data_IF_184961103428
#
_entry.id   IF_184961103428
#
_cell.length_a   1.000
_cell.length_b   1.000
_cell.length_c   1.000
_cell.angle_alpha   90.00
_cell.angle_beta   90.00
_cell.angle_gamma   90.00
#
_symmetry.space_group_name_H-M   'P 1'
#
loop_
_entity.id
_entity.type
_entity.pdbx_description
1 polymer ?
#
# COMPACT_ATOMS: atom_id res chain seq x y z
N UNK A 1 16.65 18.31 2.74
CA UNK A 1 16.14 16.60 3.39
C UNK A 1 15.13 16.79 4.55
N UNK A 2 14.57 17.52 5.03
CA UNK A 2 13.92 17.49 6.32
C UNK A 2 12.54 17.62 6.39
N UNK A 3 12.00 18.06 4.58
CA UNK A 3 10.59 17.98 4.36
C UNK A 3 9.96 16.76 3.98
N UNK A 4 10.07 15.24 3.38
CA UNK A 4 9.56 14.69 2.92
C UNK A 4 9.74 13.59 4.57
N UNK A 5 10.75 13.56 4.85
CA UNK A 5 10.70 12.34 6.16
C UNK A 5 9.42 13.45 7.48
N UNK A 6 9.30 14.49 7.09
CA UNK A 6 8.46 14.94 8.02
C UNK A 6 6.90 14.79 7.68
N UNK A 7 6.69 14.21 6.27
CA UNK A 7 5.31 13.96 5.94
C UNK A 7 5.08 12.88 6.00
N UNK A 8 5.97 11.98 6.11
CA UNK A 8 6.28 10.80 6.75
C UNK A 8 5.28 10.62 8.01
N UNK A 9 5.42 11.87 9.11
CA UNK A 9 5.30 11.28 10.25
C UNK A 9 3.58 11.29 10.17
N UNK A 10 3.26 11.78 9.37
CA UNK A 10 1.54 11.83 9.10
C UNK A 10 0.63 10.17 8.54
N UNK A 11 -0.20 9.83 9.29
CA UNK A 11 -0.98 9.04 9.23
C UNK A 11 -1.21 8.58 7.80
N UNK A 12 -1.93 9.79 7.35
CA UNK A 12 -2.58 9.86 6.08
C UNK A 12 -2.05 9.55 4.69
N UNK A 13 -0.72 10.16 5.23
CA UNK A 13 -0.08 10.11 3.97
C UNK A 13 1.09 9.08 3.99
N UNK A 14 1.64 8.44 4.99
CA UNK A 14 1.89 6.47 5.17
C UNK A 14 0.76 5.84 4.44
N UNK A 15 -0.51 5.73 4.78
CA UNK A 15 -1.41 5.03 4.35
C UNK A 15 -1.47 5.48 3.26
N UNK A 16 -1.20 6.21 2.27
CA UNK A 16 -1.52 6.73 1.00
C UNK A 16 0.04 6.09 0.37
N UNK A 17 1.25 6.55 0.71
CA UNK A 17 2.29 5.36 0.12
C UNK A 17 2.18 4.39 0.25
N UNK A 18 1.55 3.43 1.09
CA UNK A 18 1.39 1.57 1.50
C UNK A 18 0.23 1.61 0.37
N UNK A 19 -0.93 2.28 0.09
CA UNK A 19 -1.72 1.76 -0.75
C UNK A 19 -0.82 1.97 -2.36
N UNK A 20 0.43 3.13 -2.54
CA UNK A 20 0.39 3.51 -3.68
C UNK A 20 1.06 2.20 -3.89
N UNK A 21 2.26 1.86 -3.07
CA UNK A 21 2.91 0.58 -3.44
C UNK A 21 2.18 -0.65 -3.53
N UNK A 22 0.95 -0.89 -3.18
CA UNK A 22 0.04 -1.79 -3.43
C UNK A 22 -0.47 -2.16 -4.71
N UNK A 23 -0.62 -0.99 -5.16
CA UNK A 23 -1.60 -0.29 -6.42
C UNK A 23 -0.37 -1.21 -7.56
N UNK A 24 0.80 -1.34 -7.64
CA UNK A 24 1.45 -1.51 -8.23
C UNK A 24 2.10 -2.61 -7.81
N UNK A 25 2.51 -3.00 -6.87
CA UNK A 25 2.98 -4.72 -6.86
C UNK A 25 1.99 -5.87 -7.26
N UNK A 26 0.82 -5.28 -6.92
CA UNK A 26 -0.42 -6.42 -7.38
C UNK A 26 -0.61 -7.14 -8.92
N UNK A 27 -0.42 -5.40 -9.67
CA UNK A 27 -0.67 -5.99 -10.88
C UNK A 27 0.38 -6.13 -11.72
N UNK A 28 1.63 -5.63 -10.83
CA UNK A 28 3.06 -6.22 -11.56
C UNK A 28 3.36 -7.92 -11.45
N UNK A 29 2.54 -8.26 -10.30
CA UNK A 29 2.26 -10.03 -9.85
C UNK A 29 1.91 -10.82 -11.39
N UNK A 30 0.62 -9.84 -11.45
CA UNK A 30 -0.31 -10.64 -12.46
C UNK A 30 0.24 -10.40 -14.00
N UNK A 31 0.92 -9.35 -14.19
CA UNK A 31 1.89 -8.99 -15.32
C UNK A 31 2.82 -10.19 -15.70
N UNK A 32 3.65 -10.57 -14.78
CA UNK A 32 4.61 -11.48 -14.63
C UNK A 32 4.14 -12.96 -14.68
N UNK A 33 2.84 -12.98 -13.75
CA UNK A 33 2.28 -14.73 -13.73
C UNK A 33 1.57 -14.64 -15.12
N UNK A 34 0.92 -13.79 -16.08
CA UNK A 34 0.31 -14.08 -17.23
C UNK A 34 1.73 -14.08 -18.21
N UNK A 35 2.88 -13.08 -18.28
CA UNK A 35 3.43 -13.42 -19.48
C UNK A 35 5.28 -13.76 -18.98
N UNK A 36 5.73 -14.29 -17.98
CA UNK A 36 6.59 -15.22 -18.32
C UNK A 36 6.47 -16.38 -17.40
N UNK A 37 6.51 -16.93 -18.55
CA UNK A 37 6.41 -18.68 -19.07
C UNK A 37 7.41 -19.86 -18.40
N UNK A 38 7.76 -19.21 -16.92
CA UNK A 38 9.12 -19.94 -16.26
C UNK A 38 9.01 -19.77 -14.67
N UNK A 39 9.72 -21.15 -13.96
CA UNK A 39 9.71 -21.32 -12.49
C UNK A 39 10.16 -19.81 -12.16
N UNK A 40 10.87 -18.51 -12.93
CA UNK A 40 11.20 -17.40 -12.16
C UNK A 40 9.84 -16.82 -12.03
N UNK A 41 9.38 -16.52 -12.71
CA UNK A 41 7.54 -15.80 -13.08
C UNK A 41 6.21 -16.66 -12.04
N UNK A 42 6.48 -17.99 -11.96
CA UNK A 42 5.85 -18.66 -10.95
C UNK A 42 6.03 -17.78 -9.49
N UNK A 43 7.95 -18.31 -8.91
CA UNK A 43 8.11 -17.69 -7.79
C UNK A 43 7.74 -16.07 -7.60
N UNK A 44 8.14 -15.37 -8.78
CA UNK A 44 7.75 -14.03 -8.65
C UNK A 44 6.80 -13.60 -8.51
N UNK A 45 5.58 -14.08 -9.37
CA UNK A 45 4.13 -13.85 -8.95
C UNK A 45 3.53 -14.43 -7.74
N UNK A 46 4.00 -15.39 -7.08
CA UNK A 46 3.18 -15.96 -5.56
C UNK A 46 4.04 -15.08 -4.55
N UNK A 47 5.44 -14.56 -4.69
CA UNK A 47 6.13 -13.61 -4.04
C UNK A 47 5.32 -12.26 -4.21
N UNK A 48 5.20 -11.90 -4.72
CA UNK A 48 4.62 -10.38 -4.73
C UNK A 48 2.82 -10.47 -4.56
N UNK A 49 2.32 -11.34 -5.07
CA UNK A 49 0.99 -11.65 -4.68
C UNK A 49 1.02 -12.13 -2.89
N UNK A 50 1.62 -12.45 -2.37
CA UNK A 50 1.68 -12.80 -0.42
C UNK A 50 2.08 -11.35 0.06
N UNK A 51 3.43 -10.70 -0.81
CA UNK A 51 3.28 -9.19 -0.27
C UNK A 51 2.43 -8.30 -0.60
N UNK A 52 1.72 -8.28 -1.51
CA UNK A 52 0.63 -7.09 -1.34
C UNK A 52 -0.44 -7.69 -0.29
N UNK A 53 -0.44 -8.82 -0.02
CA UNK A 53 -1.71 -9.34 0.38
C UNK A 53 -1.32 -9.14 2.38
N UNK A 54 0.18 -9.55 1.96
CA UNK A 54 0.58 -9.38 3.41
C UNK A 54 0.54 -7.87 3.97
N UNK A 55 1.10 -7.09 3.52
CA UNK A 55 0.70 -5.32 3.34
C UNK A 55 -0.47 -4.84 3.63
N UNK A 56 -1.71 -5.96 2.85
CA UNK A 56 -3.14 -5.23 2.93
C UNK A 56 -3.37 -5.49 4.53
N UNK A 57 -3.11 -6.92 5.05
CA UNK A 57 -3.58 -6.88 6.26
C UNK A 57 -2.86 -6.10 7.45
N UNK A 58 -1.48 -5.56 7.28
CA UNK A 58 -0.96 -4.60 8.13
C UNK A 58 -1.55 -3.42 8.44
N UNK A 59 -1.68 -3.23 6.75
CA UNK A 59 -2.49 -1.42 6.73
C UNK A 59 -4.00 -1.90 7.14
N UNK A 60 -4.55 -2.62 7.35
CA UNK A 60 -6.01 -2.81 7.76
C UNK A 60 -5.63 -2.58 9.50
N UNK A 61 -4.69 -3.53 9.91
CA UNK A 61 -4.59 -3.18 11.41
C UNK A 61 -4.47 -2.25 11.98
N UNK A 62 -3.41 -1.01 11.06
CA UNK A 62 -3.03 0.20 11.45
C UNK A 62 -4.23 0.84 11.17
N UNK A 63 -4.64 1.07 10.11
CA UNK A 63 -5.98 2.25 9.99
C UNK A 63 -6.81 1.73 11.09
N UNK A 64 -7.61 0.15 11.39
CA UNK A 64 -8.25 0.30 12.77
C UNK A 64 -7.88 1.12 13.84
N UNK A 65 -6.58 0.53 14.08
CA UNK A 65 -5.83 1.27 15.41
C UNK A 65 -5.59 2.48 15.42
N UNK A 66 -5.67 3.54 14.15
CA UNK A 66 -5.53 4.80 14.00
C UNK A 66 -7.09 5.77 14.15
N UNK A 67 -8.14 4.51 14.03
CA UNK A 67 -9.54 5.26 13.70
C UNK A 67 -9.73 5.34 15.40
N UNK A 68 -9.42 4.01 16.30
CA UNK A 68 -9.57 4.10 17.58
C UNK A 68 -9.13 5.05 18.59
N UNK A 69 -7.90 6.33 17.87
CA UNK A 69 -6.74 6.76 18.88
C UNK A 69 -7.45 8.11 18.16
N UNK A 70 -8.62 8.61 17.91
CA UNK A 70 -8.99 9.87 17.62
C UNK A 70 -8.14 10.51 16.46
N UNK A 71 -6.94 9.94 16.36
CA UNK A 71 -6.03 10.65 15.14
C UNK A 71 -7.03 11.10 13.72
N UNK A 72 -8.41 11.19 13.43
CA UNK A 72 -9.30 11.41 13.20
C UNK A 72 -8.93 10.78 11.57
N UNK A 73 -8.10 9.82 10.99
CA UNK A 73 -8.17 8.87 10.18
C UNK A 73 -9.21 8.37 9.62
N UNK A 74 -9.90 9.05 8.17
CA UNK A 74 -10.78 8.85 7.74
C UNK A 74 -10.96 7.63 6.38
N UNK A 75 -9.69 6.91 6.11
CA UNK A 75 -9.44 6.29 5.06
C UNK A 75 -8.59 6.65 4.19
N UNK A 76 -7.86 5.79 3.20
CA UNK A 76 -7.49 6.25 2.14
C UNK A 76 -7.98 7.24 1.13
N UNK A 77 -9.37 6.76 0.43
CA UNK A 77 -9.78 7.72 -0.38
C UNK A 77 -9.82 9.30 0.03
N UNK A 78 -10.16 10.01 1.03
CA UNK A 78 -10.06 10.88 1.41
C UNK A 78 -9.19 11.29 1.40
N UNK A 79 -7.80 10.84 1.98
CA UNK A 79 -6.44 11.23 1.82
C UNK A 79 -6.19 11.78 0.66
N UNK A 80 -6.42 10.79 -0.57
CA UNK A 80 -6.57 10.82 -2.02
C UNK A 80 -7.64 12.29 -2.40
N UNK A 81 -8.78 12.42 -2.08
CA UNK A 81 -9.63 13.47 -2.55
C UNK A 81 -8.69 14.71 -1.98
N UNK A 82 -7.89 14.77 -0.72
CA UNK A 82 -7.65 16.12 -0.27
C UNK A 82 -6.04 16.73 -1.16
N UNK A 83 -6.03 15.98 -1.98
CA UNK A 83 -4.57 16.34 -2.85
C UNK A 83 -5.30 16.53 -4.60
N UNK A 84 -6.83 16.47 -4.59
CA UNK A 84 -6.87 16.35 -5.84
C UNK A 84 -7.95 17.59 -5.87
N UNK A 85 -8.18 18.38 -4.91
CA UNK A 85 -8.86 19.59 -4.57
C UNK A 85 -7.73 20.80 -5.09
#
# INVERSE_FOLDING_TARGET
MSGILSSLRDFGTRSLLIHAIMSVTLPVGFLIGLTVDSQLGLVSFVALLNFTAGMWICQSIHSLGSEANEDGYDGVINEIRAYVK
#
